data_IF_146377043616
#
_entry.id   IF_146377043616
#
_cell.length_a   1.000
_cell.length_b   1.000
_cell.length_c   1.000
_cell.angle_alpha   90.00
_cell.angle_beta   90.00
_cell.angle_gamma   90.00
#
_symmetry.space_group_name_H-M   'P 1'
#
loop_
_entity.id
_entity.type
_entity.pdbx_description
1 polymer ?
#
# COMPACT_ATOMS: atom_id res chain seq x y z
N UNK A 1 39.52 -24.78 -55.54
CA UNK A 1 38.17 -24.93 -54.27
C UNK A 1 38.72 -23.84 -53.28
N UNK A 2 37.81 -22.53 -53.71
CA UNK A 2 37.91 -21.30 -52.60
C UNK A 2 36.98 -20.86 -52.36
N UNK A 3 36.00 -21.07 -52.23
CA UNK A 3 34.70 -19.95 -52.10
C UNK A 3 33.44 -20.47 -51.41
N UNK A 4 33.90 -19.83 -50.10
CA UNK A 4 32.29 -19.78 -49.42
C UNK A 4 32.30 -19.58 -47.75
N UNK A 5 33.19 -18.32 -47.88
CA UNK A 5 33.45 -17.67 -46.37
C UNK A 5 33.11 -16.32 -46.58
N UNK A 6 32.49 -15.73 -47.07
CA UNK A 6 31.72 -14.05 -47.25
C UNK A 6 30.45 -13.78 -46.98
N UNK A 7 29.89 -14.24 -46.28
CA UNK A 7 28.20 -13.92 -46.48
C UNK A 7 27.35 -14.05 -44.70
N UNK A 8 28.54 -13.40 -44.02
CA UNK A 8 27.58 -13.35 -42.53
C UNK A 8 28.12 -12.57 -41.74
N UNK A 9 28.79 -11.39 -42.21
CA UNK A 9 28.98 -9.92 -41.35
C UNK A 9 28.23 -9.03 -41.70
N UNK A 10 27.20 -8.79 -42.58
CA UNK A 10 26.58 -7.93 -42.90
C UNK A 10 24.97 -7.61 -42.04
N UNK A 11 24.43 -8.42 -41.37
CA UNK A 11 22.84 -8.22 -40.67
C UNK A 11 23.37 -7.96 -39.52
N UNK A 12 24.75 -7.28 -38.90
CA UNK A 12 24.09 -6.94 -37.41
C UNK A 12 24.43 -5.35 -37.50
N UNK A 13 24.61 -4.70 -38.37
CA UNK A 13 24.47 -3.10 -38.62
C UNK A 13 23.38 -1.94 -38.26
N UNK A 14 22.38 -2.73 -38.20
CA UNK A 14 21.29 -1.93 -37.79
C UNK A 14 20.32 -1.90 -36.36
N UNK A 15 20.87 -2.22 -35.72
CA UNK A 15 20.28 -1.64 -34.67
C UNK A 15 20.05 0.11 -34.45
N UNK A 16 18.89 0.58 -34.35
CA UNK A 16 18.89 1.64 -33.77
C UNK A 16 19.37 2.11 -32.62
N UNK A 17 20.37 3.31 -32.95
CA UNK A 17 21.40 3.57 -31.50
C UNK A 17 20.80 4.49 -30.89
N UNK A 18 19.33 4.53 -31.50
CA UNK A 18 18.76 6.24 -31.10
C UNK A 18 16.99 6.06 -30.47
N UNK A 19 16.65 4.94 -29.44
CA UNK A 19 14.97 5.11 -29.16
C UNK A 19 14.78 5.89 -28.21
N UNK A 20 14.55 7.35 -29.72
CA UNK A 20 13.39 8.51 -29.03
C UNK A 20 12.14 8.17 -29.85
N UNK A 21 11.47 6.97 -28.78
CA UNK A 21 10.17 7.29 -29.31
C UNK A 21 9.15 8.06 -28.41
N UNK A 22 8.22 9.25 -29.30
CA UNK A 22 7.40 9.89 -28.03
C UNK A 22 6.34 8.44 -28.38
N UNK A 23 5.79 9.06 -26.98
CA UNK A 23 4.94 7.91 -26.37
C UNK A 23 3.64 9.37 -26.20
N UNK A 24 2.31 8.81 -26.72
CA UNK A 24 0.96 9.52 -25.95
C UNK A 24 0.34 8.70 -25.39
N UNK A 25 -0.17 9.45 -24.32
CA UNK A 25 -0.98 8.63 -23.11
C UNK A 25 -2.21 9.31 -23.03
N UNK A 26 -3.37 8.83 -23.23
CA UNK A 26 -4.35 9.56 -22.94
C UNK A 26 -4.43 9.34 -21.37
N UNK A 27 -5.25 9.75 -20.33
CA UNK A 27 -5.55 9.71 -18.78
C UNK A 27 -7.32 9.68 -18.83
N UNK A 28 -7.47 8.86 -18.16
CA UNK A 28 -9.07 9.22 -17.77
C UNK A 28 -9.16 9.67 -16.56
N UNK A 29 -10.03 10.26 -15.43
CA UNK A 29 -9.93 10.91 -14.08
C UNK A 29 -11.19 10.19 -13.44
N UNK A 30 -12.11 9.38 -12.84
CA UNK A 30 -12.91 9.10 -12.18
C UNK A 30 -13.01 9.19 -10.60
N UNK A 31 -14.00 9.01 -10.24
CA UNK A 31 -13.76 8.91 -8.83
C UNK A 31 -14.91 7.49 -8.41
N UNK A 32 -14.66 6.69 -7.35
CA UNK A 32 -15.34 5.53 -6.99
C UNK A 32 -16.62 4.97 -7.26
N UNK A 33 -17.58 6.33 -7.78
CA UNK A 33 -18.62 6.50 -8.19
C UNK A 33 -18.98 6.19 -9.37
N UNK A 34 -17.29 6.41 -9.91
CA UNK A 34 -17.25 6.25 -11.23
C UNK A 34 -17.49 8.26 -12.16
N UNK A 35 -18.11 8.92 -11.41
CA UNK A 35 -18.29 10.47 -11.68
C UNK A 35 -17.03 11.20 -12.40
N UNK A 36 -16.82 12.01 -13.15
CA UNK A 36 -16.10 12.76 -13.43
C UNK A 36 -15.33 13.64 -12.44
N UNK A 37 -13.68 13.38 -12.62
CA UNK A 37 -12.46 14.54 -11.81
C UNK A 37 -12.00 15.48 -12.57
N UNK A 38 -12.56 16.34 -13.02
CA UNK A 38 -11.83 17.65 -13.86
C UNK A 38 -10.98 18.27 -12.58
N UNK A 39 -10.18 19.24 -13.18
CA UNK A 39 -8.86 20.17 -13.00
C UNK A 39 -7.89 19.30 -11.83
N UNK A 40 -8.03 17.51 -11.85
CA UNK A 40 -7.30 16.58 -11.39
C UNK A 40 -5.73 16.63 -12.30
N UNK A 41 -4.99 16.72 -11.47
CA UNK A 41 -3.03 17.04 -11.72
C UNK A 41 -2.25 15.58 -12.19
N UNK A 42 -1.84 15.51 -13.28
CA UNK A 42 -1.29 14.37 -13.30
C UNK A 42 0.18 14.52 -13.79
N UNK A 43 0.90 13.75 -12.77
CA UNK A 43 2.19 14.12 -12.65
C UNK A 43 2.72 12.34 -13.70
N UNK A 44 3.84 12.65 -14.56
CA UNK A 44 3.92 11.60 -15.44
C UNK A 44 5.59 11.51 -15.29
N UNK A 45 6.30 10.49 -14.49
CA UNK A 45 7.78 10.50 -14.53
C UNK A 45 8.42 9.17 -15.30
N UNK A 46 9.33 9.52 -16.36
CA UNK A 46 9.95 8.37 -17.32
C UNK A 46 10.94 8.10 -16.57
N UNK A 47 11.20 7.02 -16.24
CA UNK A 47 12.25 6.04 -16.01
C UNK A 47 13.77 6.89 -16.73
N UNK A 48 15.09 7.03 -16.02
CA UNK A 48 16.09 6.61 -16.51
C UNK A 48 16.55 5.55 -17.59
N UNK A 49 17.17 5.46 -18.84
CA UNK A 49 17.18 4.59 -19.31
C UNK A 49 18.43 3.43 -18.25
N UNK A 50 17.94 2.08 -18.69
CA UNK A 50 19.30 1.16 -17.79
C UNK A 50 20.62 0.75 -18.81
N UNK A 51 20.80 1.53 -20.03
CA UNK A 51 21.60 1.55 -20.44
C UNK A 51 22.69 3.05 -20.13
N UNK A 52 21.88 3.39 -19.98
CA UNK A 52 22.67 4.72 -19.64
C UNK A 52 23.86 4.15 -18.45
N UNK A 53 23.66 2.87 -17.72
CA UNK A 53 24.93 3.02 -16.62
C UNK A 53 26.23 2.02 -17.72
N UNK A 54 25.71 2.15 -18.87
CA UNK A 54 26.73 1.34 -19.74
C UNK A 54 27.61 2.27 -20.35
N UNK A 55 27.61 3.94 -19.67
CA UNK A 55 28.63 5.06 -20.59
C UNK A 55 28.21 5.82 -21.70
N UNK A 56 26.48 5.52 -21.98
CA UNK A 56 26.09 6.67 -22.78
C UNK A 56 25.34 7.50 -22.08
N UNK A 57 25.47 8.69 -22.58
CA UNK A 57 24.83 10.00 -22.33
C UNK A 57 23.53 9.93 -21.23
N UNK A 58 23.87 10.69 -19.85
CA UNK A 58 22.49 10.87 -19.18
C UNK A 58 20.68 11.64 -20.15
N UNK A 59 20.17 10.22 -19.46
CA UNK A 59 18.95 10.68 -20.74
C UNK A 59 18.05 11.02 -19.09
N UNK A 60 18.29 12.50 -19.02
CA UNK A 60 17.03 13.07 -17.82
C UNK A 60 15.73 12.13 -17.38
N UNK A 61 16.03 12.21 -16.33
CA UNK A 61 13.92 11.82 -15.62
C UNK A 61 13.44 12.87 -15.74
N UNK A 62 12.39 12.81 -16.57
CA UNK A 62 11.72 13.82 -16.97
C UNK A 62 10.17 13.66 -15.94
N UNK A 63 9.70 14.77 -15.62
CA UNK A 63 8.69 15.02 -15.03
C UNK A 63 7.93 16.05 -15.80
N UNK A 64 6.72 15.68 -16.03
CA UNK A 64 5.47 16.23 -16.91
C UNK A 64 4.46 15.97 -16.26
N UNK A 65 3.10 17.27 -16.23
CA UNK A 65 2.83 17.16 -15.74
C UNK A 65 1.23 18.07 -16.78
N UNK A 66 0.23 17.19 -16.65
CA UNK A 66 -1.11 17.68 -17.25
C UNK A 66 -2.39 17.93 -16.23
N UNK A 67 -3.09 18.44 -16.47
CA UNK A 67 -4.48 18.62 -15.82
C UNK A 67 -5.75 18.40 -16.96
N UNK A 68 -6.06 17.28 -15.56
CA UNK A 68 -7.83 16.68 -16.91
C UNK A 68 -8.72 18.23 -17.17
N UNK A 69 -9.50 17.95 -18.12
CA UNK A 69 -10.18 19.09 -18.81
C UNK A 69 -11.92 18.11 -17.88
N UNK A 70 -13.22 19.20 -18.49
CA UNK A 70 -14.00 18.88 -17.80
C UNK A 70 -14.82 17.63 -18.13
N UNK A 71 -13.79 17.01 -18.92
CA UNK A 71 -15.06 15.28 -19.09
C UNK A 71 -13.70 14.28 -18.42
N UNK A 72 -12.93 14.99 -17.39
CA UNK A 72 -11.96 14.30 -16.45
C UNK A 72 -10.82 13.33 -17.51
N UNK A 73 -10.48 13.98 -18.95
CA UNK A 73 -9.22 13.79 -19.95
C UNK A 73 -8.53 14.70 -19.39
N UNK A 74 -6.84 13.68 -19.97
CA UNK A 74 -5.70 14.44 -20.21
C UNK A 74 -5.05 13.70 -21.33
N UNK A 75 -4.18 14.22 -21.95
CA UNK A 75 -3.42 13.84 -22.85
C UNK A 75 -2.08 14.71 -22.66
N UNK A 76 -1.14 13.25 -22.54
CA UNK A 76 0.48 13.68 -22.47
C UNK A 76 1.16 12.90 -23.69
N UNK A 77 2.34 13.79 -24.08
CA UNK A 77 3.11 12.94 -24.76
C UNK A 77 4.65 13.30 -24.38
N UNK A 78 5.32 12.20 -24.56
CA UNK A 78 6.86 12.23 -23.74
C UNK A 78 7.73 11.85 -24.80
N UNK A 79 8.71 11.53 -24.35
CA UNK A 79 9.75 10.89 -24.79
C UNK A 79 10.09 9.45 -24.02
N UNK A 80 9.74 8.27 -24.22
CA UNK A 80 10.00 7.14 -23.67
C UNK A 80 10.71 6.26 -23.90
N UNK A 81 12.18 6.47 -23.32
CA UNK A 81 13.39 5.61 -23.75
C UNK A 81 13.77 4.38 -23.08
N UNK A 82 12.95 4.25 -21.90
CA UNK A 82 12.85 2.48 -21.30
C UNK A 82 11.44 1.61 -21.74
N UNK A 83 10.86 1.86 -22.05
CA UNK A 83 9.57 1.44 -22.28
C UNK A 83 8.61 1.66 -20.86
N UNK A 84 8.95 2.39 -19.76
CA UNK A 84 8.62 2.27 -18.43
C UNK A 84 8.57 3.69 -18.26
N UNK A 85 7.19 3.54 -17.53
CA UNK A 85 6.88 5.20 -16.61
C UNK A 85 6.14 4.96 -15.47
N UNK A 86 6.11 6.28 -14.58
CA UNK A 86 4.92 5.90 -13.73
C UNK A 86 4.05 7.20 -13.97
N UNK A 87 2.74 7.39 -12.97
CA UNK A 87 2.00 8.58 -13.60
C UNK A 87 1.46 8.36 -11.96
N UNK A 88 1.25 9.95 -11.48
CA UNK A 88 0.87 9.94 -9.82
C UNK A 88 0.03 10.97 -10.23
N UNK A 89 -1.31 11.04 -9.48
CA UNK A 89 -2.36 11.73 -9.98
C UNK A 89 -2.62 12.17 -8.71
N UNK A 90 -3.57 13.76 -8.29
CA UNK A 90 -3.93 14.30 -7.49
C UNK A 90 -4.78 14.85 -8.22
N UNK A 91 -5.78 15.28 -7.02
CA UNK A 91 -7.28 16.42 -7.18
C UNK A 91 -7.39 16.85 -5.73
N UNK A 92 -8.32 18.31 -5.50
CA UNK A 92 -8.39 18.91 -4.13
C UNK A 92 -9.73 17.89 -3.81
N UNK A 93 -9.90 17.67 -2.58
CA UNK A 93 -10.64 16.68 -1.74
C UNK A 93 -10.70 15.34 -2.46
N UNK A 94 -9.54 14.83 -2.80
CA UNK A 94 -9.84 13.26 -3.00
C UNK A 94 -7.79 12.84 -2.88
N UNK A 95 -7.83 11.61 -2.30
CA UNK A 95 -6.85 10.70 -2.17
C UNK A 95 -6.02 10.60 -3.32
N UNK A 96 -4.45 10.74 -3.44
CA UNK A 96 -3.70 10.65 -4.20
C UNK A 96 -3.27 9.45 -4.72
N UNK A 97 -3.30 9.10 -6.49
CA UNK A 97 -3.34 8.10 -6.96
C UNK A 97 -2.16 7.48 -7.47
N UNK A 98 -1.30 6.55 -7.32
CA UNK A 98 0.01 6.22 -8.11
C UNK A 98 -0.18 4.83 -9.15
N UNK A 99 0.20 4.89 -10.29
CA UNK A 99 0.38 3.68 -11.17
C UNK A 99 2.10 3.26 -11.37
N UNK A 100 2.64 2.49 -11.01
CA UNK A 100 4.04 2.23 -11.06
C UNK A 100 4.41 1.79 -11.79
N UNK A 101 4.90 1.44 -12.83
CA UNK A 101 5.89 0.35 -13.50
C UNK A 101 4.74 -0.16 -14.84
N UNK A 102 4.41 1.20 -15.38
CA UNK A 102 3.61 0.72 -16.48
C UNK A 102 4.33 0.36 -17.69
N UNK A 103 4.47 -0.36 -18.54
CA UNK A 103 4.94 -0.90 -19.24
C UNK A 103 4.32 -0.51 -20.68
N UNK A 104 5.71 -0.52 -21.85
CA UNK A 104 4.67 -0.38 -22.98
C UNK A 104 5.92 -1.98 -23.30
N UNK A 105 5.16 -3.12 -23.74
CA UNK A 105 5.69 -4.40 -24.32
C UNK A 105 6.63 -4.25 -25.71
N UNK A 106 7.91 -3.73 -25.66
CA UNK A 106 8.55 -3.62 -26.70
C UNK A 106 8.84 -4.89 -27.64
N UNK A 107 8.72 -6.02 -27.10
CA UNK A 107 8.94 -7.19 -27.80
C UNK A 107 8.23 -8.18 -28.43
N UNK A 108 7.00 -7.26 -28.60
CA UNK A 108 6.07 -7.61 -29.39
C UNK A 108 5.68 -6.59 -30.47
N UNK A 109 6.24 -5.66 -30.24
CA UNK A 109 6.12 -4.23 -30.95
C UNK A 109 7.19 -3.26 -31.67
N UNK A 110 8.54 -4.26 -32.37
CA UNK A 110 8.91 -3.55 -32.85
C UNK A 110 8.96 -2.93 -34.29
N UNK A 111 7.61 -3.84 -34.90
CA UNK A 111 6.83 -3.12 -35.93
C UNK A 111 6.16 -1.75 -35.34
N UNK A 112 6.11 -1.54 -34.18
CA UNK A 112 4.81 -0.52 -33.07
C UNK A 112 5.38 0.84 -33.58
N UNK A 113 6.91 1.43 -33.57
CA UNK A 113 6.87 2.71 -33.39
C UNK A 113 6.39 3.40 -34.49
N UNK A 114 6.15 3.24 -35.58
CA UNK A 114 5.09 3.78 -36.43
C UNK A 114 3.84 3.96 -36.26
N UNK A 115 3.46 3.07 -35.37
CA UNK A 115 2.04 2.59 -34.82
C UNK A 115 1.50 3.27 -33.66
N UNK A 116 2.58 3.56 -32.86
CA UNK A 116 2.33 3.94 -31.40
C UNK A 116 1.66 5.52 -31.33
N UNK A 117 1.90 6.28 -32.94
CA UNK A 117 1.06 7.37 -32.67
C UNK A 117 -0.31 7.57 -33.19
N UNK A 118 -0.53 6.39 -33.79
CA UNK A 118 -2.24 5.67 -33.95
C UNK A 118 -3.27 4.76 -33.27
N UNK A 119 -2.67 4.37 -31.92
CA UNK A 119 -2.95 3.78 -30.63
C UNK A 119 -2.23 4.34 -29.82
N UNK A 120 -3.11 5.78 -29.06
CA UNK A 120 -2.93 6.05 -27.88
C UNK A 120 -3.03 4.70 -26.52
N UNK A 121 -2.70 4.60 -25.48
CA UNK A 121 -2.93 3.85 -24.45
C UNK A 121 -3.78 4.61 -24.05
N UNK A 122 -4.70 4.36 -23.30
CA UNK A 122 -5.50 4.64 -22.36
C UNK A 122 -5.52 4.41 -20.92
N UNK A 123 -5.34 5.11 -19.90
CA UNK A 123 -5.00 4.89 -18.75
C UNK A 123 -5.87 5.48 -17.75
N UNK A 124 -6.71 4.61 -16.95
CA UNK A 124 -7.90 5.17 -16.22
C UNK A 124 -7.83 4.87 -14.61
N UNK A 125 -7.77 6.40 -14.04
CA UNK A 125 -7.41 6.53 -12.46
C UNK A 125 -8.92 6.55 -12.03
N UNK A 126 -9.16 5.46 -10.66
CA UNK A 126 -10.24 5.80 -9.88
C UNK A 126 -9.55 6.71 -8.74
N UNK A 127 -10.37 7.59 -8.07
CA UNK A 127 -9.55 8.16 -7.07
C UNK A 127 -10.90 8.29 -6.11
N UNK A 128 -10.38 8.04 -4.29
CA UNK A 128 -11.64 8.25 -3.52
C UNK A 128 -11.67 9.21 -3.08
N UNK A 129 -13.08 9.58 -2.39
CA UNK A 129 -12.79 11.13 -2.07
C UNK A 129 -12.67 11.60 -0.59
N UNK A 130 -12.30 12.51 0.19
CA UNK A 130 -11.80 12.73 0.88
C UNK A 130 -13.21 13.39 2.20
N UNK A 131 -13.56 12.09 2.90
CA UNK A 131 -14.63 12.75 3.81
C UNK A 131 -14.70 13.61 4.96
N UNK A 132 -14.14 13.16 5.23
CA UNK A 132 -13.52 13.56 6.78
C UNK A 132 -12.71 13.17 7.68
N UNK A 133 -10.98 13.61 6.62
CA UNK A 133 -9.79 12.84 7.64
C UNK A 133 -9.52 14.07 8.96
N UNK A 134 -9.05 12.56 9.55
CA UNK A 134 -8.91 13.24 10.92
C UNK A 134 -7.18 13.03 11.38
N UNK A 135 -6.83 13.96 12.42
CA UNK A 135 -5.21 13.21 12.73
C UNK A 135 -5.43 12.07 13.36
N UNK A 136 -4.44 11.02 13.40
CA UNK A 136 -4.29 9.60 14.31
C UNK A 136 -3.07 9.65 14.12
N UNK A 137 -2.82 8.58 15.00
CA UNK A 137 -1.65 7.90 15.30
C UNK A 137 -1.46 6.75 14.45
N UNK A 138 -0.46 7.88 13.17
CA UNK A 138 -0.24 6.40 12.00
C UNK A 138 1.20 5.93 11.86
N UNK A 139 1.14 4.51 11.90
CA UNK A 139 2.69 4.35 11.28
C UNK A 139 2.65 3.18 10.10
N UNK A 140 3.39 2.82 9.43
CA UNK A 140 3.63 2.81 7.80
C UNK A 140 5.05 1.41 7.74
N UNK A 141 4.68 1.24 6.62
CA UNK A 141 6.00 -0.11 6.48
C UNK A 141 6.80 -0.05 6.55
N UNK A 142 7.54 -1.18 7.16
CA UNK A 142 9.46 -0.84 7.65
C UNK A 142 9.33 -0.24 9.24
N UNK A 143 8.27 -0.26 9.55
CA UNK A 143 8.60 -0.12 11.67
C UNK A 143 8.29 -1.56 11.82
N UNK A 144 9.30 -2.29 12.37
CA UNK A 144 9.31 -3.34 13.05
C UNK A 144 9.36 -3.84 14.31
N UNK A 145 8.60 -4.02 14.94
CA UNK A 145 8.48 -4.33 16.30
C UNK A 145 8.99 -6.00 17.04
N UNK A 146 10.26 -5.92 17.42
CA UNK A 146 10.76 -7.30 17.55
C UNK A 146 10.29 -7.70 18.95
N UNK A 147 10.02 -8.99 18.77
CA UNK A 147 9.52 -9.43 20.20
C UNK A 147 10.30 -9.34 21.21
N UNK A 148 10.11 -9.52 22.57
CA UNK A 148 10.85 -9.06 24.03
C UNK A 148 11.30 -10.90 23.65
N UNK A 149 10.34 -11.59 23.69
CA UNK A 149 10.88 -12.76 24.06
C UNK A 149 10.07 -13.71 23.13
N UNK A 150 10.95 -14.87 23.05
CA UNK A 150 10.50 -16.41 22.30
C UNK A 150 9.25 -16.39 22.58
N UNK A 151 8.92 -16.74 23.59
CA UNK A 151 6.82 -17.23 23.88
C UNK A 151 6.90 -16.08 25.15
N UNK A 152 5.21 -15.98 24.85
CA UNK A 152 4.73 -14.70 25.99
C UNK A 152 3.61 -14.33 25.28
N UNK A 153 2.90 -13.72 26.44
CA UNK A 153 1.74 -12.28 25.92
C UNK A 153 2.68 -11.47 25.82
N UNK A 154 2.33 -10.07 24.96
CA UNK A 154 2.84 -9.00 25.12
C UNK A 154 2.13 -8.11 24.62
N UNK A 155 1.35 -7.19 25.69
CA UNK A 155 0.57 -5.83 25.69
C UNK A 155 1.13 -5.19 24.22
N UNK A 156 0.17 -4.23 23.13
CA UNK A 156 0.75 -3.50 22.53
C UNK A 156 0.16 -2.15 22.51
N UNK A 157 0.66 -0.92 22.70
CA UNK A 157 -0.26 0.49 22.84
C UNK A 157 0.47 0.97 21.38
N UNK A 158 -1.03 0.97 20.68
CA UNK A 158 -1.79 1.56 19.60
C UNK A 158 -1.19 3.43 19.77
N UNK A 159 -0.92 3.71 20.68
CA UNK A 159 -0.66 5.46 20.60
C UNK A 159 0.29 5.60 20.87
N UNK A 160 1.35 4.63 21.50
CA UNK A 160 2.64 4.94 21.96
C UNK A 160 3.14 4.32 20.44
N UNK A 161 2.68 3.07 20.23
CA UNK A 161 3.90 2.41 18.69
C UNK A 161 4.93 1.60 19.70
N UNK A 162 4.28 0.85 20.91
CA UNK A 162 5.38 0.28 21.56
C UNK A 162 4.64 -0.98 22.28
N UNK A 163 5.68 -1.73 23.04
CA UNK A 163 5.21 -3.79 23.90
C UNK A 163 5.36 -2.33 25.25
N UNK A 164 3.78 -2.71 25.80
CA UNK A 164 3.77 -2.43 27.05
C UNK A 164 4.84 -2.80 28.30
N UNK A 165 4.90 -1.60 28.93
CA UNK A 165 5.83 -2.28 30.29
C UNK A 165 5.80 -3.65 31.03
N UNK A 166 7.12 -4.22 30.99
CA UNK A 166 7.97 -3.95 30.95
C UNK A 166 8.88 -3.94 29.47
N UNK A 167 8.29 -4.21 28.94
CA UNK A 167 8.71 -4.74 27.64
C UNK A 167 9.22 -3.62 26.65
N UNK A 168 8.24 -2.37 27.12
CA UNK A 168 8.70 -0.78 25.92
C UNK A 168 8.19 -0.13 26.93
N UNK A 169 7.65 1.29 26.35
CA UNK A 169 7.07 2.45 26.92
C UNK A 169 5.61 2.89 26.59
N UNK A 170 4.83 1.40 26.37
CA UNK A 170 3.66 1.54 26.32
C UNK A 170 2.97 1.65 27.48
N UNK A 171 1.84 2.16 27.76
CA UNK A 171 0.92 2.35 28.79
C UNK A 171 -0.24 1.41 29.17
N UNK A 172 -0.80 1.13 27.90
CA UNK A 172 -2.08 0.61 28.00
C UNK A 172 -2.45 -0.37 26.57
N UNK A 173 -2.37 -1.72 26.86
CA UNK A 173 -2.62 -2.40 25.69
C UNK A 173 -3.94 -2.64 25.01
N UNK A 174 -3.64 -1.85 24.09
CA UNK A 174 -4.89 -1.95 23.08
C UNK A 174 -5.35 -3.93 22.48
N UNK A 175 -4.27 -4.07 22.24
CA UNK A 175 -4.64 -5.72 22.07
C UNK A 175 -2.65 -6.71 22.80
N UNK A 176 -3.05 -7.21 23.18
CA UNK A 176 -1.90 -8.21 23.21
C UNK A 176 -1.87 -9.31 22.07
N UNK A 177 0.11 -9.20 21.82
CA UNK A 177 0.33 -10.57 21.31
C UNK A 177 0.52 -11.65 21.82
N UNK A 178 -0.20 -12.60 21.52
CA UNK A 178 0.55 -14.03 22.09
C UNK A 178 1.43 -14.68 21.26
N UNK A 179 2.53 -15.09 21.62
CA UNK A 179 3.45 -16.34 20.81
C UNK A 179 3.85 -16.83 21.53
N UNK A 180 3.81 -17.94 20.45
CA UNK A 180 3.75 -19.75 21.17
C UNK A 180 5.02 -20.45 20.19
N UNK A 181 5.91 -20.71 20.48
CA UNK A 181 6.85 -21.77 19.67
C UNK A 181 7.27 -23.27 20.37
N UNK A 182 6.70 -23.79 19.73
CA UNK A 182 6.86 -25.41 20.17
C UNK A 182 6.93 -26.44 19.43
N UNK A 183 8.10 -27.16 19.10
CA UNK A 183 8.39 -28.27 17.94
C UNK A 183 8.34 -27.91 16.58
N UNK A 184 9.13 -26.57 16.63
CA UNK A 184 9.13 -26.26 15.26
C UNK A 184 8.19 -25.92 14.57
N UNK A 185 6.72 -25.79 15.44
CA UNK A 185 5.61 -24.79 15.43
C UNK A 185 5.30 -23.11 15.87
N UNK A 186 5.58 -22.52 15.09
CA UNK A 186 5.10 -20.95 15.37
C UNK A 186 3.67 -20.31 15.42
N UNK A 187 3.27 -20.29 16.52
CA UNK A 187 1.84 -19.06 16.48
C UNK A 187 1.41 -17.65 17.25
N UNK A 188 1.06 -16.78 16.52
CA UNK A 188 0.63 -16.12 16.59
C UNK A 188 -0.82 -15.48 17.01
N UNK A 189 -1.52 -15.32 18.29
CA UNK A 189 -2.70 -14.73 18.27
C UNK A 189 -2.73 -13.45 19.19
N UNK A 190 -4.11 -12.78 18.51
CA UNK A 190 -4.08 -11.29 18.64
C UNK A 190 -5.19 -11.45 19.85
N UNK A 191 -5.04 -11.30 21.16
CA UNK A 191 -5.77 -11.64 22.55
C UNK A 191 -6.46 -9.51 22.93
N UNK A 192 -7.52 -9.74 22.83
CA UNK A 192 -8.33 -8.20 23.24
C UNK A 192 -8.99 -8.50 24.72
N UNK A 193 -8.62 -7.89 25.96
CA UNK A 193 -8.42 -8.04 27.34
C UNK A 193 -10.44 -7.28 27.15
N UNK A 194 -10.96 -7.54 28.52
CA UNK A 194 -11.82 -6.60 28.87
C UNK A 194 -13.20 -6.91 27.84
N UNK A 195 -14.32 -6.28 28.85
CA UNK A 195 -15.31 -6.17 27.50
C UNK A 195 -15.36 -5.49 26.19
N UNK A 196 -16.39 -5.81 25.48
CA UNK A 196 -16.41 -5.15 24.00
C UNK A 196 -15.21 -5.11 23.02
N UNK A 197 -13.95 -5.15 23.91
CA UNK A 197 -12.65 -5.04 23.36
C UNK A 197 -12.38 -6.26 22.20
N UNK A 198 -11.90 -6.03 21.01
CA UNK A 198 -11.90 -7.18 20.22
C UNK A 198 -11.50 -6.36 18.52
N UNK A 199 -11.62 -7.20 17.49
CA UNK A 199 -11.09 -7.02 16.06
C UNK A 199 -12.39 -8.19 15.38
N UNK A 200 -11.97 -7.14 13.82
CA UNK A 200 -12.90 -8.16 13.13
C UNK A 200 -12.37 -7.36 11.48
N UNK A 201 -12.43 -8.97 10.76
CA UNK A 201 -11.25 -9.29 9.70
C UNK A 201 -12.18 -8.47 8.47
N UNK A 202 -12.01 -7.44 8.09
CA UNK A 202 -13.05 -6.90 6.33
C UNK A 202 -11.35 -6.85 5.16
N UNK A 203 -12.35 -7.41 3.95
CA UNK A 203 -11.35 -7.08 3.39
C UNK A 203 -11.30 -5.31 2.62
N UNK A 204 -10.34 -5.16 1.59
CA UNK A 204 -10.33 -3.82 1.01
C UNK A 204 -11.86 -3.65 0.00
N UNK A 205 -12.12 -2.72 0.33
CA UNK A 205 -13.25 -1.73 -0.39
C UNK A 205 -13.19 -1.10 -1.65
N UNK A 206 -11.97 -0.93 -1.85
CA UNK A 206 -11.42 -0.02 -3.05
C UNK A 206 -10.19 -0.61 -3.45
N UNK A 207 -9.74 -0.58 -4.90
CA UNK A 207 -8.78 -0.84 -5.29
C UNK A 207 -7.68 0.15 -5.36
N UNK A 208 -8.07 1.65 -5.02
CA UNK A 208 -7.21 2.66 -4.57
C UNK A 208 -6.51 2.70 -3.72
N UNK A 209 -5.41 3.95 -3.60
CA UNK A 209 -5.14 4.42 -2.81
C UNK A 209 -5.33 4.04 -0.88
N UNK A 210 -6.59 4.86 -1.07
CA UNK A 210 -7.57 4.44 0.57
C UNK A 210 -8.30 3.41 0.16
N UNK A 211 -8.15 1.98 0.63
CA UNK A 211 -8.57 0.97 0.37
C UNK A 211 -9.63 0.61 1.36
N UNK A 212 -9.29 0.84 2.71
CA UNK A 212 -10.12 0.40 4.19
C UNK A 212 -11.69 1.64 3.64
N UNK A 213 -12.56 0.92 4.76
CA UNK A 213 -13.55 1.39 5.23
C UNK A 213 -12.91 3.07 6.40
N UNK A 214 -14.27 3.99 5.91
CA UNK A 214 -14.26 5.26 6.45
C UNK A 214 -14.26 5.22 7.95
N UNK A 215 -15.03 4.25 8.30
CA UNK A 215 -15.61 4.24 9.68
C UNK A 215 -15.64 2.76 9.92
N UNK A 216 -14.93 2.77 11.67
CA UNK A 216 -15.74 1.38 11.62
C UNK A 216 -17.06 0.80 11.76
N UNK A 217 -17.42 -0.16 11.54
CA UNK A 217 -18.99 -0.82 12.23
C UNK A 217 -18.95 -0.67 13.52
N UNK A 218 -19.66 0.52 14.12
CA UNK A 218 -19.98 -0.19 15.56
C UNK A 218 -20.76 -1.11 16.09
N UNK A 219 -21.54 -1.85 15.16
CA UNK A 219 -22.40 -2.95 15.42
C UNK A 219 -21.87 -4.21 14.93
N UNK A 220 -20.56 -4.55 14.29
CA UNK A 220 -20.16 -5.51 14.18
C UNK A 220 -19.74 -6.76 15.40
N UNK A 221 -19.59 -7.52 15.14
CA UNK A 221 -19.30 -8.73 15.87
C UNK A 221 -17.56 -8.46 16.01
N UNK A 222 -17.14 -8.09 17.43
CA UNK A 222 -15.90 -8.04 17.56
C UNK A 222 -15.28 -9.01 18.46
N UNK A 223 -14.59 -9.77 17.58
CA UNK A 223 -14.17 -11.10 18.34
C UNK A 223 -12.74 -11.01 19.33
N UNK A 224 -12.33 -11.69 20.46
CA UNK A 224 -11.65 -11.38 21.57
C UNK A 224 -10.52 -12.03 21.30
N UNK A 225 -10.42 -13.30 20.25
CA UNK A 225 -9.08 -13.67 20.20
C UNK A 225 -9.01 -14.35 18.64
N UNK A 226 -8.02 -13.94 18.01
CA UNK A 226 -7.91 -14.18 16.25
C UNK A 226 -6.34 -14.84 16.27
N UNK A 227 -6.37 -15.68 15.72
CA UNK A 227 -5.00 -16.66 15.03
C UNK A 227 -4.61 -15.44 13.61
N UNK A 228 -3.19 -14.87 13.82
CA UNK A 228 -2.97 -13.90 12.63
C UNK A 228 -1.85 -14.51 12.06
N UNK A 229 -0.99 -15.35 12.78
CA UNK A 229 0.16 -15.55 11.68
C UNK A 229 0.23 -17.28 12.09
N UNK A 230 0.88 -18.27 11.71
CA UNK A 230 1.33 -19.47 12.04
C UNK A 230 2.51 -19.86 10.98
N UNK A 231 3.25 -20.69 11.73
CA UNK A 231 4.69 -21.08 10.39
C UNK A 231 5.11 -22.81 11.50
N UNK A 232 5.09 -23.76 10.28
CA UNK A 232 5.11 -24.99 10.52
C UNK A 232 6.08 -25.42 9.80
N UNK A 233 7.50 -25.99 10.82
CA UNK A 233 8.00 -27.14 9.43
C UNK A 233 7.57 -28.59 9.91
N UNK A 234 7.59 -29.12 8.37
CA UNK A 234 6.95 -30.09 8.03
C UNK A 234 8.32 -31.05 7.37
N UNK A 235 9.18 -31.88 7.94
CA UNK A 235 10.53 -32.06 7.24
C UNK A 235 11.26 -30.85 6.71
N UNK A 236 11.40 -30.93 5.19
CA UNK A 236 12.36 -30.16 4.79
C UNK A 236 11.59 -28.84 4.21
N UNK A 237 10.55 -28.68 4.30
CA UNK A 237 9.55 -27.88 4.01
C UNK A 237 8.88 -26.72 5.24
N UNK A 238 8.54 -25.83 5.02
CA UNK A 238 7.97 -24.32 5.38
C UNK A 238 6.99 -24.47 5.12
N UNK A 239 5.88 -24.51 5.82
CA UNK A 239 4.18 -24.09 5.65
C UNK A 239 4.27 -22.75 6.54
N UNK A 240 3.89 -21.47 5.74
CA UNK A 240 3.29 -20.26 6.37
C UNK A 240 1.69 -20.37 6.08
N UNK A 241 1.08 -19.86 7.32
CA UNK A 241 -0.43 -19.38 7.21
C UNK A 241 -0.35 -18.22 8.06
N UNK A 242 -1.14 -16.81 6.89
CA UNK A 242 -0.86 -15.77 7.04
C UNK A 242 -2.64 -15.63 6.78
N UNK A 243 -3.49 -15.37 8.23
CA UNK A 243 -4.83 -14.83 8.09
C UNK A 243 -5.27 -13.75 7.55
N UNK A 244 -4.55 -12.85 7.84
CA UNK A 244 -4.84 -11.35 7.68
C UNK A 244 -4.06 -11.18 6.22
N UNK A 245 -4.71 -11.56 4.94
CA UNK A 245 -4.01 -11.02 3.59
C UNK A 245 -3.70 -9.47 3.11
N UNK A 246 -2.96 -9.44 2.04
CA UNK A 246 -2.48 -8.13 1.57
C UNK A 246 -3.69 -7.64 1.18
N UNK A 247 -5.24 -8.09 0.81
CA UNK A 247 -5.87 -7.47 0.52
C UNK A 247 -7.11 -7.60 1.55
N UNK A 248 -6.87 -7.40 2.92
CA UNK A 248 -7.41 -7.78 4.01
C UNK A 248 -7.24 -6.58 4.93
N UNK A 249 -7.86 -6.30 6.08
CA UNK A 249 -7.47 -5.72 7.18
C UNK A 249 -8.57 -5.76 8.35
N UNK A 250 -7.41 -5.27 9.98
CA UNK A 250 -8.02 -5.88 10.92
C UNK A 250 -8.89 -3.90 10.97
N UNK A 251 -10.19 -3.99 11.72
CA UNK A 251 -10.57 -2.92 12.41
C UNK A 251 -10.99 -3.68 13.72
N UNK A 252 -10.48 -2.49 14.86
CA UNK A 252 -10.08 -3.22 16.11
C UNK A 252 -10.82 -2.15 16.88
N UNK A 253 -11.32 -2.32 17.88
CA UNK A 253 -12.15 -1.57 19.15
C UNK A 253 -11.30 -2.06 20.06
N UNK A 254 -10.44 -0.82 21.31
CA UNK A 254 -10.12 -1.29 22.43
C UNK A 254 -10.15 -0.09 23.58
N UNK A 255 -9.85 -0.27 24.87
CA UNK A 255 -9.84 0.80 25.53
C UNK A 255 -11.28 0.99 25.96
N UNK A 256 -12.18 -0.26 25.92
CA UNK A 256 -13.89 0.09 26.13
C UNK A 256 -13.59 0.15 27.70
N UNK A 257 -14.51 1.06 27.89
CA UNK A 257 -14.92 1.31 29.67
C UNK A 257 -16.38 0.98 29.52
N UNK A 258 -16.93 0.13 30.36
CA UNK A 258 -18.21 0.05 30.98
C UNK A 258 -19.30 0.98 32.04
N UNK A 259 -19.92 1.29 31.60
CA UNK A 259 -21.36 1.62 32.73
C UNK A 259 -21.62 1.38 34.17
N UNK A 260 -22.27 1.25 34.66
CA UNK A 260 -23.12 0.66 36.17
C UNK A 260 -23.10 -0.64 34.98
N UNK A 261 -24.13 -0.34 33.85
CA UNK A 261 -24.94 -0.88 33.89
C UNK A 261 -24.66 -2.29 33.12
N UNK A 262 -23.13 -2.34 32.53
CA UNK A 262 -22.56 -2.86 31.75
C UNK A 262 -22.70 -2.74 29.99
N UNK A 263 -23.07 -1.54 29.70
CA UNK A 263 -23.20 -1.31 28.57
C UNK A 263 -21.63 -0.52 28.32
N UNK A 264 -21.56 -0.36 27.13
CA UNK A 264 -20.47 0.48 26.29
C UNK A 264 -20.48 1.88 26.57
N UNK A 265 -19.71 2.37 27.56
CA UNK A 265 -19.70 3.97 27.51
C UNK A 265 -18.72 4.69 26.77
N UNK A 266 -17.48 4.41 26.83
CA UNK A 266 -16.53 4.88 25.91
C UNK A 266 -15.27 3.65 25.28
N UNK A 267 -14.92 3.84 23.84
CA UNK A 267 -14.03 3.53 23.27
C UNK A 267 -13.24 3.89 22.45
N UNK A 268 -11.82 3.26 22.03
CA UNK A 268 -11.01 3.98 20.85
C UNK A 268 -11.44 2.96 19.42
N UNK A 269 -11.20 3.42 18.06
CA UNK A 269 -11.00 2.51 17.22
C UNK A 269 -9.31 2.62 16.45
N UNK A 270 -9.69 1.84 16.16
CA UNK A 270 -8.33 1.52 15.23
C UNK A 270 -8.35 0.40 13.86
N UNK A 271 -7.27 0.40 12.72
CA UNK A 271 -7.01 -0.27 12.09
C UNK A 271 -5.77 -0.67 12.27
N UNK A 272 -5.65 -2.16 11.46
CA UNK A 272 -4.54 -2.74 10.54
C UNK A 272 -4.50 -3.40 9.77
N UNK A 273 -3.58 -2.58 8.52
CA UNK A 273 -3.50 -2.86 7.51
C UNK A 273 -2.39 -3.49 6.75
N UNK A 274 -2.97 -4.59 5.59
CA UNK A 274 -1.84 -5.48 5.24
C UNK A 274 -1.52 -6.43 5.76
N UNK A 275 -0.62 -7.54 4.85
CA UNK A 275 0.01 -8.64 5.34
C UNK A 275 0.66 -8.31 6.59
N UNK A 276 -0.05 -9.11 7.79
CA UNK A 276 0.29 -8.95 9.14
C UNK A 276 1.17 -10.14 9.03
N UNK A 277 2.58 -9.86 9.56
CA UNK A 277 3.35 -11.01 10.09
C UNK A 277 3.67 -11.04 11.30
N UNK A 278 3.96 -12.35 12.08
CA UNK A 278 4.44 -11.88 13.57
C UNK A 278 5.52 -13.07 13.50
N UNK A 279 6.82 -13.48 12.97
CA UNK A 279 7.89 -14.30 13.33
C UNK A 279 8.82 -14.05 14.32
N UNK A 280 10.23 -13.10 13.56
CA UNK A 280 10.52 -12.48 14.43
C UNK A 280 10.58 -10.85 15.07
N UNK A 281 9.57 -10.17 14.28
CA UNK A 281 8.69 -8.95 14.64
C UNK A 281 7.28 -9.25 14.21
N UNK A 282 6.91 -8.56 15.26
CA UNK A 282 5.54 -8.07 14.50
C UNK A 282 5.56 -6.70 13.67
N UNK A 283 5.06 -6.76 12.34
CA UNK A 283 5.26 -6.59 11.31
C UNK A 283 3.42 -6.26 10.44
N UNK A 284 3.54 -5.09 9.66
CA UNK A 284 2.41 -4.80 9.21
C UNK A 284 2.62 -3.96 8.05
N UNK A 285 1.34 -3.46 7.25
CA UNK A 285 1.89 -2.84 6.07
C UNK A 285 1.17 -0.93 6.41
N UNK A 286 0.63 -0.75 7.13
CA UNK A 286 0.04 0.38 8.04
C UNK A 286 -1.22 0.17 9.08
N UNK A 287 -0.68 0.84 10.24
CA UNK A 287 -1.54 0.79 11.71
C UNK A 287 -2.06 2.29 11.80
N UNK A 288 -3.17 2.32 12.03
CA UNK A 288 -4.10 3.12 12.39
C UNK A 288 -4.57 3.55 13.42
N UNK A 289 -4.23 4.45 14.71
CA UNK A 289 -4.99 4.52 15.96
C UNK A 289 -5.63 5.67 15.97
N UNK A 290 -6.90 6.10 16.11
CA UNK A 290 -7.71 6.78 16.68
C UNK A 290 -7.65 7.43 17.94
N UNK A 291 -7.42 8.39 18.71
CA UNK A 291 -7.14 8.60 19.99
C UNK A 291 -8.52 9.47 20.25
N UNK A 292 -9.55 9.78 19.93
CA UNK A 292 -10.33 10.26 20.03
C UNK A 292 -11.51 9.39 20.38
N UNK A 293 -11.67 8.99 21.34
CA UNK A 293 -13.07 8.20 22.23
C UNK A 293 -14.29 8.28 21.04
N UNK A 294 -14.85 7.24 21.44
CA UNK A 294 -16.51 6.94 20.85
C UNK A 294 -16.59 7.75 19.20
N UNK A 295 -15.49 7.77 19.07
CA UNK A 295 -15.12 8.40 17.33
C UNK A 295 -14.87 6.77 16.48
N UNK A 296 -15.84 6.84 15.62
CA UNK A 296 -15.45 5.41 14.44
C UNK A 296 -15.05 6.03 13.52
N UNK A 297 -14.67 7.25 13.21
CA UNK A 297 -13.98 7.74 12.15
C UNK A 297 -12.74 7.09 12.06
N UNK A 298 -11.90 6.39 11.11
CA UNK A 298 -10.94 5.67 10.33
C UNK A 298 -10.22 6.71 9.33
N UNK A 299 -10.60 7.52 8.85
CA UNK A 299 -10.20 8.58 7.62
C UNK A 299 -8.68 9.29 8.66
N UNK A 300 -7.86 8.70 7.88
CA UNK A 300 -6.44 9.42 8.61
C UNK A 300 -5.97 10.02 7.94
N UNK A 301 -5.75 11.20 8.07
CA UNK A 301 -5.08 12.26 7.15
C UNK A 301 -3.43 12.23 7.49
N UNK A 302 -2.78 11.80 6.67
CA UNK A 302 -1.01 11.41 6.66
C UNK A 302 -0.48 12.82 6.68
N UNK A 303 -1.34 13.88 6.84
CA UNK A 303 -0.56 15.23 7.23
C UNK A 303 -0.67 15.52 8.18
N UNK A 304 -1.31 15.54 9.29
CA UNK A 304 -1.89 15.63 10.10
C UNK A 304 -1.56 14.31 11.61
N UNK A 305 -0.19 13.48 10.73
CA UNK A 305 0.03 12.66 11.88
C UNK A 305 0.16 13.42 13.16
N UNK A 306 -0.25 12.42 14.31
CA UNK A 306 0.05 12.90 15.54
C UNK A 306 1.61 12.52 16.00
N UNK A 307 1.79 11.42 15.55
CA UNK A 307 3.52 10.68 15.75
C UNK A 307 4.48 11.92 14.66
N UNK A 308 5.80 12.23 15.50
CA UNK A 308 6.43 13.15 14.85
C UNK A 308 7.09 12.50 13.38
N UNK A 309 7.40 10.92 13.50
CA UNK A 309 7.79 9.97 12.15
C UNK A 309 6.83 9.92 11.17
N UNK A 310 6.82 10.56 10.12
CA UNK A 310 5.98 10.32 8.97
C UNK A 310 6.33 9.76 7.51
N UNK A 311 7.64 9.09 7.33
CA UNK A 311 8.21 8.62 6.53
C UNK A 311 7.48 7.01 6.69
N UNK A 312 7.09 6.37 4.79
CA UNK A 312 6.79 5.25 4.93
C UNK A 312 4.97 4.74 4.76
N UNK A 313 4.40 5.81 5.59
CA UNK A 313 2.84 5.76 5.73
C UNK A 313 2.44 5.45 4.25
N UNK A 314 1.81 4.43 3.99
CA UNK A 314 0.99 4.38 2.99
C UNK A 314 -0.36 4.37 3.26
N UNK A 315 -1.18 5.00 2.55
CA UNK A 315 -2.88 5.44 2.58
C UNK A 315 -3.21 4.15 2.87
N UNK A 316 -4.05 3.41 3.91
CA UNK A 316 -4.64 2.56 4.38
C UNK A 316 -5.50 2.63 3.60
#
# INVERSE_FOLDING_TARGET
MVTNLLLTASLLSSVPTKWNSNVAVRFRVVDDAGLIVSNAVITTNTQRDRLANLGHADSPQRKIIAITDTNGCARIEFPCYSGEFSSYVSAMGFYPEHKKNLRFNYARDSVFFAHLLEHEKHLSFTMRKKLNPIPCFGYGAGEDFPFPLKNGRFGFDMEKGDWTVPHGKGEVADFILRREESNGVYRAVLEFEGPFNGAYKQKQESSTSFKSTYRADTNHVYVQTMDIWTKKRMGKETVRSQFVSDEEYLVIRSRSVVDADGNLKSCNYSKIYGGITAYRYFQFMTMVFNPKQNDANLEFDTQRNLRKKTSGILLP
#
